data_IF_492980594634
#
_entry.id   IF_492980594634
#
_cell.length_a   1.000
_cell.length_b   1.000
_cell.length_c   1.000
_cell.angle_alpha   90.00
_cell.angle_beta   90.00
_cell.angle_gamma   90.00
#
_symmetry.space_group_name_H-M   'P 1'
#
loop_
_entity.id
_entity.type
_entity.pdbx_description
1 polymer ?
#
# COMPACT_ATOMS: atom_id res chain seq x y z
N UNK A 1 4.26 -17.98 10.44
CA UNK A 1 3.79 -16.78 10.73
C UNK A 1 4.78 -15.85 9.28
N UNK A 2 3.76 -15.34 9.09
CA UNK A 2 4.87 -14.50 7.70
C UNK A 2 4.56 -13.09 8.21
N UNK A 3 6.04 -12.43 8.44
CA UNK A 3 5.87 -11.21 8.39
C UNK A 3 5.77 -9.95 8.44
N UNK A 4 4.63 -10.52 6.84
CA UNK A 4 3.50 -9.10 7.09
C UNK A 4 2.80 -9.06 8.00
N UNK A 5 1.78 -10.49 8.30
CA UNK A 5 1.08 -10.33 9.20
C UNK A 5 1.11 -9.91 11.03
N UNK A 6 2.62 -10.16 11.15
CA UNK A 6 2.97 -9.72 12.58
C UNK A 6 3.33 -8.02 12.42
N UNK A 7 3.79 -7.66 11.54
CA UNK A 7 3.81 -6.13 11.02
C UNK A 7 2.52 -5.39 10.91
N UNK A 8 1.58 -6.04 10.01
CA UNK A 8 0.27 -5.81 10.31
C UNK A 8 -0.66 -6.10 11.27
N UNK A 9 -0.41 -6.72 12.10
CA UNK A 9 -1.32 -7.27 13.01
C UNK A 9 -0.93 -7.12 14.48
N UNK A 10 0.22 -6.60 14.45
CA UNK A 10 0.49 -6.35 16.30
C UNK A 10 0.13 -5.31 16.65
N UNK A 11 0.27 -5.07 18.20
CA UNK A 11 -0.33 -4.31 19.03
C UNK A 11 0.45 -2.85 18.74
N UNK A 12 1.53 -2.90 18.11
CA UNK A 12 2.32 -1.36 17.58
C UNK A 12 2.05 -0.74 16.04
N UNK A 13 0.85 -0.22 16.19
CA UNK A 13 0.24 0.79 15.18
C UNK A 13 1.69 1.54 14.03
N UNK A 14 2.46 1.13 14.84
CA UNK A 14 4.52 1.63 13.91
C UNK A 14 4.84 0.90 12.77
N UNK A 15 4.18 -0.82 12.97
CA UNK A 15 5.14 -1.61 12.33
C UNK A 15 3.93 -1.79 11.15
N UNK A 16 2.91 -1.30 10.90
CA UNK A 16 1.98 -1.20 10.11
C UNK A 16 2.05 0.19 9.47
N UNK A 17 2.45 1.05 9.83
CA UNK A 17 3.50 2.39 9.34
C UNK A 17 4.63 1.86 8.06
N UNK A 18 5.34 1.49 8.59
CA UNK A 18 6.95 0.88 8.25
C UNK A 18 6.46 -0.21 7.03
N UNK A 19 5.76 -0.98 7.13
CA UNK A 19 5.41 -1.98 6.47
C UNK A 19 4.70 -1.33 4.95
N UNK A 20 4.20 -0.56 5.57
CA UNK A 20 3.43 0.72 3.87
C UNK A 20 4.61 1.46 3.15
N UNK A 21 5.77 2.19 4.10
CA UNK A 21 7.06 2.45 3.28
C UNK A 21 7.80 1.69 2.70
N UNK A 22 7.79 0.44 3.48
CA UNK A 22 8.71 -0.36 2.75
C UNK A 22 7.85 -0.80 1.84
N UNK A 23 6.61 -1.42 1.30
CA UNK A 23 5.75 -1.65 0.59
C UNK A 23 6.33 -0.48 -0.85
N UNK A 24 5.64 0.71 -0.37
CA UNK A 24 6.08 1.93 -1.07
C UNK A 24 7.35 2.11 -1.99
N UNK A 25 8.49 1.45 -0.96
CA UNK A 25 9.88 1.29 -1.99
C UNK A 25 9.95 0.51 -2.57
N UNK A 26 9.91 -0.34 -2.33
CA UNK A 26 9.62 -2.37 -3.33
C UNK A 26 9.09 -2.12 -4.29
N UNK A 27 7.41 -1.38 -3.99
CA UNK A 27 6.71 -1.52 -5.48
C UNK A 27 7.38 -0.64 -6.36
N UNK A 28 7.77 0.92 -6.29
CA UNK A 28 8.23 2.29 -6.84
C UNK A 28 9.25 1.96 -7.74
N UNK A 29 10.50 0.80 -6.69
CA UNK A 29 11.51 0.10 -7.43
C UNK A 29 11.24 -0.25 -8.55
N UNK A 30 10.09 -1.46 -8.32
CA UNK A 30 9.87 -2.42 -9.51
C UNK A 30 8.61 -1.35 -10.95
N UNK A 31 8.08 -0.54 -10.65
CA UNK A 31 7.39 0.88 -11.13
C UNK A 31 8.91 1.18 -12.25
N UNK A 32 9.66 1.52 -11.55
CA UNK A 32 10.71 2.55 -12.44
C UNK A 32 11.43 1.60 -13.68
N UNK A 33 11.12 0.21 -13.96
CA UNK A 33 12.16 -0.81 -14.87
C UNK A 33 11.39 -0.38 -16.10
N UNK A 34 12.09 -0.08 -16.77
CA UNK A 34 11.45 0.25 -18.80
C UNK A 34 10.86 -0.73 -19.38
N UNK A 35 10.96 -2.16 -18.66
CA UNK A 35 11.06 -3.40 -19.58
C UNK A 35 9.62 -3.67 -19.07
N UNK A 36 8.92 -3.55 -18.06
CA UNK A 36 7.42 -3.46 -17.55
C UNK A 36 6.43 -2.54 -18.83
N UNK A 37 5.33 -3.14 -19.10
CA UNK A 37 4.16 -2.19 -20.15
C UNK A 37 4.13 -0.95 -18.92
N UNK A 38 3.53 0.01 -19.62
CA UNK A 38 3.54 1.46 -18.85
C UNK A 38 2.00 0.73 -17.82
N UNK A 39 1.37 0.04 -18.08
CA UNK A 39 -0.08 -0.03 -17.50
C UNK A 39 0.21 -0.31 -16.33
N UNK A 40 1.25 -1.34 -16.48
CA UNK A 40 1.24 -2.20 -15.16
C UNK A 40 2.53 -0.88 -13.94
N UNK A 41 2.95 -0.44 -14.67
CA UNK A 41 3.99 1.21 -13.60
C UNK A 41 2.97 1.58 -13.57
N UNK A 42 1.83 2.45 -14.01
CA UNK A 42 1.13 3.25 -13.66
C UNK A 42 0.33 2.62 -12.70
N UNK A 43 -0.06 1.53 -12.52
CA UNK A 43 -0.95 0.97 -11.68
C UNK A 43 -0.56 0.43 -10.34
N UNK A 44 0.91 0.06 -10.55
CA UNK A 44 1.74 -0.05 -9.20
C UNK A 44 2.09 1.23 -8.62
N UNK A 45 2.90 2.34 -9.23
CA UNK A 45 2.51 3.33 -8.97
C UNK A 45 1.05 4.55 -8.09
N UNK A 46 0.23 3.50 -8.70
CA UNK A 46 -0.83 4.35 -8.15
C UNK A 46 -0.97 3.70 -6.39
N UNK A 47 -0.52 1.99 -6.26
CA UNK A 47 -0.58 1.66 -4.89
C UNK A 47 0.65 2.58 -4.16
N UNK A 48 1.60 2.98 -4.92
CA UNK A 48 2.21 3.44 -4.26
C UNK A 48 1.75 4.91 -3.30
N UNK A 49 1.45 5.50 -4.08
CA UNK A 49 0.77 6.45 -3.89
C UNK A 49 -0.11 6.70 -2.41
N UNK A 50 -1.10 5.41 -2.99
CA UNK A 50 -2.53 5.13 -1.57
C UNK A 50 -1.57 4.46 -0.38
N UNK A 51 -0.35 4.04 -0.80
CA UNK A 51 0.03 3.45 0.53
C UNK A 51 1.20 4.60 1.44
N UNK A 52 1.80 6.11 0.58
CA UNK A 52 1.90 7.14 1.20
C UNK A 52 1.20 8.01 1.67
N UNK A 53 -0.11 7.86 1.19
CA UNK A 53 -1.42 8.93 1.80
C UNK A 53 -2.01 7.78 3.30
N UNK A 54 -1.62 6.37 3.07
CA UNK A 54 -2.17 5.81 4.12
C UNK A 54 -1.56 6.20 5.59
N UNK A 55 -0.11 5.88 5.24
CA UNK A 55 0.66 6.78 6.30
C UNK A 55 0.69 8.05 6.82
N UNK A 56 0.00 8.98 6.15
CA UNK A 56 -0.34 10.03 6.50
C UNK A 56 -1.37 9.80 7.20
N UNK A 57 -1.84 9.46 6.76
CA UNK A 57 -3.69 9.37 7.21
C UNK A 57 -3.62 8.68 8.76
N UNK A 58 -2.84 7.62 8.71
CA UNK A 58 -2.68 6.86 10.05
C UNK A 58 -1.52 7.48 10.89
N UNK A 59 -1.14 8.31 11.36
CA UNK A 59 -0.75 9.17 11.84
C UNK A 59 -1.44 9.63 13.02
N UNK A 60 -2.50 10.42 12.34
CA UNK A 60 -3.38 10.79 13.52
C UNK A 60 -4.47 9.85 13.59
N UNK A 61 -4.90 9.33 12.87
CA UNK A 61 -6.31 8.36 12.64
C UNK A 61 -6.06 6.71 12.95
N UNK A 62 -7.27 6.64 13.53
CA UNK A 62 -7.34 5.41 13.29
C UNK A 62 -8.64 4.40 13.18
N UNK A 63 -8.99 3.06 12.54
CA UNK A 63 -10.24 2.82 12.58
C UNK A 63 -11.62 3.34 13.35
N UNK A 64 -12.53 3.64 12.27
CA UNK A 64 -13.62 4.17 12.40
C UNK A 64 -13.68 5.61 12.81
N UNK A 65 -12.85 6.53 11.96
CA UNK A 65 -12.02 7.77 11.19
C UNK A 65 -12.39 7.62 10.35
N UNK A 66 -13.38 8.76 9.10
CA UNK A 66 -13.76 8.36 8.11
C UNK A 66 -12.62 8.75 7.38
N UNK A 67 -11.77 9.52 7.67
CA UNK A 67 -10.44 9.63 6.50
C UNK A 67 -9.41 8.61 6.85
N UNK A 68 -8.99 7.82 7.55
CA UNK A 68 -8.31 6.55 8.00
C UNK A 68 -8.63 5.51 6.92
N UNK A 69 -10.24 5.65 7.20
CA UNK A 69 -11.11 4.11 6.92
C UNK A 69 -11.44 4.35 5.40
N UNK A 70 -11.64 5.91 4.55
CA UNK A 70 -11.27 6.09 3.21
C UNK A 70 -9.79 5.72 3.03
N UNK A 71 -8.92 6.15 3.51
CA UNK A 71 -7.26 5.84 3.02
C UNK A 71 -7.38 4.16 2.68
N UNK A 72 -7.70 3.72 3.90
CA UNK A 72 -7.74 2.17 3.71
C UNK A 72 -8.74 1.38 2.91
N UNK A 73 -9.86 1.75 2.46
CA UNK A 73 -10.47 1.68 1.49
C UNK A 73 -9.83 2.14 -0.19
N UNK A 74 -9.36 2.84 0.03
CA UNK A 74 -8.50 3.64 -1.60
C UNK A 74 -7.09 2.43 -1.87
N UNK A 75 -6.22 2.20 -0.84
CA UNK A 75 -5.43 0.91 -1.11
C UNK A 75 -5.56 -0.03 -1.12
N UNK A 76 -6.99 -0.94 -0.76
CA UNK A 76 -7.30 -2.25 -0.98
C UNK A 76 -7.75 -2.22 -2.70
N UNK A 77 -8.80 -0.94 -2.96
CA UNK A 77 -9.26 -0.83 -4.50
C UNK A 77 -7.72 -1.03 -5.39
N UNK A 78 -6.77 -0.18 -4.98
CA UNK A 78 -5.64 -0.02 -5.99
C UNK A 78 -4.89 -1.34 -6.01
N UNK A 79 -4.43 -2.31 -4.62
CA UNK A 79 -3.97 -3.05 -4.27
C UNK A 79 -4.58 -4.26 -5.82
N UNK A 80 -6.10 -4.73 -5.25
CA UNK A 80 -7.25 -4.97 -6.18
C UNK A 80 -6.85 -4.66 -7.29
N UNK A 81 -6.91 -3.83 -8.00
CA UNK A 81 -6.67 -3.49 -9.82
C UNK A 81 -5.03 -4.10 -10.15
N UNK A 82 -4.43 -3.76 -9.51
CA UNK A 82 -2.69 -4.27 -9.66
C UNK A 82 -2.59 -5.73 -9.38
N UNK A 83 -3.71 -6.01 -8.73
CA UNK A 83 -3.34 -7.80 -8.69
C UNK A 83 -4.29 -8.42 -9.84
N UNK A 84 -5.49 -8.07 -10.00
CA UNK A 84 -6.03 -8.15 -11.89
C UNK A 84 -5.14 -7.94 -12.88
N UNK A 85 -4.68 -7.16 -13.04
CA UNK A 85 -3.54 -6.97 -14.00
C UNK A 85 -2.61 -8.07 -14.47
N UNK A 86 -1.98 -8.76 -12.85
CA UNK A 86 -1.13 -9.40 -12.89
C UNK A 86 -1.73 -10.72 -12.88
N UNK A 87 -2.69 -10.80 -12.87
CA UNK A 87 -3.42 -12.55 -13.55
C UNK A 87 -3.98 -13.40 -12.36
N UNK A 88 -3.58 -12.74 -10.84
CA UNK A 88 -4.39 -13.45 -10.09
C UNK A 88 -5.69 -13.53 -9.99
#
# INVERSE_FOLDING_TARGET
MDAVHIETNGPDAGLGRIALVNGALILGSAASNPALESTYRDAADAVVQTYESLVVESSSGRAGDPRFDSAVDAVNTKERSLKELCGD
#
